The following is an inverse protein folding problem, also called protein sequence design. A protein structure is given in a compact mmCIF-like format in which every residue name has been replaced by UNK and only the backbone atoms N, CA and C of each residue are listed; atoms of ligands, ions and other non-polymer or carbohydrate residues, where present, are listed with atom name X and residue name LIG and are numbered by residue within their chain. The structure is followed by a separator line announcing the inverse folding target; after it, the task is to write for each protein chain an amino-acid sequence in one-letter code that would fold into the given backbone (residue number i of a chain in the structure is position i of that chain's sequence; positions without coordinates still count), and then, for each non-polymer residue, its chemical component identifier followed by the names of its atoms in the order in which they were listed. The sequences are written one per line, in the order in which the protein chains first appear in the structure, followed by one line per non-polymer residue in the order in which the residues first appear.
data_IF_791253274194
#
_entry.id   IF_791253274194
#
_cell.length_a   1.000
_cell.length_b   1.000
_cell.length_c   1.000
_cell.angle_alpha   90.00
_cell.angle_beta   90.00
_cell.angle_gamma   90.00
#
_symmetry.space_group_name_H-M   'P 1'
#
loop_
_entity.id
_entity.type
_entity.pdbx_description
1 polymer ?
#
# COMPACT_ATOMS: atom_id res chain seq x y z
N UNK A 1 -34.93 -7.00 23.08
CA UNK A 1 -36.00 -5.54 22.97
C UNK A 1 -35.34 -5.12 21.59
N UNK A 2 -35.41 -5.47 20.28
CA UNK A 2 -35.19 -5.08 19.12
C UNK A 2 -35.82 -3.61 18.75
N UNK A 3 -34.97 -2.73 18.29
CA UNK A 3 -35.07 -0.94 17.99
C UNK A 3 -35.96 -1.17 16.79
N UNK A 4 -36.92 -1.01 16.57
CA UNK A 4 -38.08 -0.42 14.93
C UNK A 4 -37.83 0.46 14.79
N UNK A 5 -36.85 0.19 13.24
CA UNK A 5 -36.72 1.59 12.92
C UNK A 5 -38.22 2.29 12.16
N UNK A 6 -38.88 2.61 12.50
CA UNK A 6 -40.23 3.35 12.40
C UNK A 6 -40.32 4.40 11.13
N UNK A 7 -40.77 4.20 9.79
CA UNK A 7 -40.79 5.07 8.93
C UNK A 7 -42.18 5.03 9.38
N UNK A 8 -42.93 6.31 10.31
CA UNK A 8 -44.71 6.51 10.35
C UNK A 8 -44.66 7.35 9.30
N UNK A 9 -44.88 7.06 8.27
CA UNK A 9 -46.08 7.83 7.39
C UNK A 9 -47.31 8.09 7.67
N UNK A 10 -47.67 8.74 8.20
CA UNK A 10 -49.36 9.20 8.59
C UNK A 10 -50.47 9.27 7.38
N UNK A 11 -50.14 8.13 6.70
CA UNK A 11 -51.32 8.38 5.75
C UNK A 11 -52.23 6.78 6.32
N UNK A 12 -53.20 6.49 7.09
CA UNK A 12 -54.30 5.69 7.20
C UNK A 12 -53.67 4.41 7.56
N UNK A 13 -52.60 3.89 7.29
CA UNK A 13 -51.93 2.75 7.13
C UNK A 13 -51.01 2.35 8.20
N UNK A 14 -50.78 1.98 9.35
CA UNK A 14 -49.90 1.64 10.15
C UNK A 14 -48.42 0.35 9.51
N UNK A 15 -47.82 1.04 8.36
CA UNK A 15 -46.48 -0.13 8.14
C UNK A 15 -45.05 -0.03 8.50
N UNK A 16 -44.87 -1.06 9.15
CA UNK A 16 -43.41 -1.55 9.97
C UNK A 16 -42.67 -1.82 9.12
N UNK A 17 -42.01 -1.43 8.31
CA UNK A 17 -40.57 -1.73 7.58
C UNK A 17 -39.66 -2.72 8.28
N UNK A 18 -39.53 -3.86 7.88
CA UNK A 18 -38.33 -4.71 8.62
C UNK A 18 -37.18 -4.53 7.63
N UNK A 19 -35.70 -4.25 8.50
CA UNK A 19 -34.33 -4.27 7.89
C UNK A 19 -33.93 -5.82 7.21
N UNK A 20 -33.33 -6.24 6.58
CA UNK A 20 -33.79 -7.69 6.26
C UNK A 20 -32.43 -8.23 6.68
N UNK A 21 -31.51 -7.75 7.13
CA UNK A 21 -30.60 -7.95 7.86
C UNK A 21 -30.90 -8.01 9.48
N UNK A 22 -31.54 -7.63 9.74
CA UNK A 22 -32.73 -7.90 11.19
C UNK A 22 -33.17 -9.22 11.15
N UNK A 23 -33.48 -9.99 10.06
CA UNK A 23 -33.80 -11.03 9.44
C UNK A 23 -33.97 -11.92 10.71
N UNK A 24 -34.27 -12.89 11.72
CA UNK A 24 -33.54 -14.22 12.20
C UNK A 24 -33.22 -15.08 11.02
N UNK A 25 -32.32 -15.87 10.93
CA UNK A 25 -31.73 -17.03 10.29
C UNK A 25 -32.88 -17.97 10.21
N UNK A 26 -33.92 -18.08 11.28
CA UNK A 26 -34.90 -19.28 11.89
C UNK A 26 -36.05 -18.75 10.56
N UNK A 27 -36.32 -17.36 9.78
CA UNK A 27 -37.26 -16.60 9.21
C UNK A 27 -36.68 -16.82 7.71
N UNK A 28 -35.79 -17.41 7.43
CA UNK A 28 -35.05 -17.52 5.99
C UNK A 28 -35.18 -18.80 5.41
N UNK A 29 -35.48 -19.08 3.51
CA UNK A 29 -35.79 -20.14 3.36
C UNK A 29 -34.35 -20.38 3.02
N UNK A 30 -33.87 -21.99 3.34
CA UNK A 30 -32.84 -22.00 2.81
C UNK A 30 -32.41 -22.53 1.66
N UNK A 31 -33.46 -22.26 0.62
CA UNK A 31 -33.05 -22.27 -0.86
C UNK A 31 -32.56 -20.90 -1.30
N UNK A 32 -33.38 -20.07 -1.00
CA UNK A 32 -33.03 -18.57 -1.63
C UNK A 32 -32.24 -17.89 -0.70
N UNK A 33 -32.25 -18.15 0.76
CA UNK A 33 -31.21 -17.31 1.91
C UNK A 33 -32.15 -16.36 2.39
N UNK A 34 -33.51 -15.78 1.60
CA UNK A 34 -33.83 -14.72 1.67
C UNK A 34 -35.17 -15.36 2.72
N UNK A 35 -35.47 -14.07 3.18
CA UNK A 35 -37.11 -13.71 4.42
C UNK A 35 -38.20 -14.47 3.33
N UNK A 36 -38.73 -15.44 4.25
CA UNK A 36 -40.06 -16.18 3.44
C UNK A 36 -40.57 -15.56 2.46
N UNK A 37 -40.98 -15.80 1.49
CA UNK A 37 -42.22 -15.18 0.26
C UNK A 37 -43.39 -16.20 0.38
N UNK A 38 -44.70 -15.91 0.48
CA UNK A 38 -46.05 -16.97 0.47
C UNK A 38 -45.22 -18.33 0.69
N UNK A 39 -45.21 -18.64 2.01
CA UNK A 39 -44.50 -19.69 2.53
C UNK A 39 -45.41 -21.00 2.69
N UNK A 40 -44.67 -22.23 2.21
CA UNK A 40 -44.78 -23.49 2.46
C UNK A 40 -44.38 -24.38 3.11
N UNK A 41 -45.35 -25.16 4.12
CA UNK A 41 -44.61 -26.32 5.32
C UNK A 41 -44.83 -27.34 4.70
N UNK A 42 -44.07 -28.23 4.38
CA UNK A 42 -43.73 -29.82 4.64
C UNK A 42 -45.35 -30.56 5.30
N UNK A 43 -45.89 -31.28 5.20
CA UNK A 43 -47.07 -31.87 6.06
C UNK A 43 -46.31 -32.67 6.49
N UNK A 44 -45.54 -33.73 6.27
CA UNK A 44 -44.83 -34.42 7.07
C UNK A 44 -43.18 -33.91 8.36
N UNK A 45 -42.94 -33.35 7.37
CA UNK A 45 -41.03 -33.14 8.30
C UNK A 45 -41.23 -31.43 8.46
N UNK A 46 -42.41 -30.38 8.34
CA UNK A 46 -42.27 -29.19 8.90
C UNK A 46 -41.44 -28.15 8.51
N UNK A 47 -40.83 -28.56 7.32
CA UNK A 47 -39.41 -27.65 6.92
C UNK A 47 -40.92 -26.38 6.19
N UNK A 48 -40.15 -25.39 6.18
CA UNK A 48 -41.12 -24.13 5.02
C UNK A 48 -40.27 -23.67 4.36
N UNK A 49 -40.58 -22.93 2.89
CA UNK A 49 -39.48 -22.98 1.87
C UNK A 49 -40.75 -21.50 1.18
N UNK A 50 -40.07 -20.77 0.48
CA UNK A 50 -40.88 -19.93 -0.15
C UNK A 50 -41.97 -20.74 -1.36
N UNK A 51 -42.63 -20.04 -1.71
CA UNK A 51 -43.70 -20.96 -2.65
C UNK A 51 -43.19 -21.29 -3.69
N UNK A 52 -42.50 -20.31 -4.61
CA UNK A 52 -41.46 -20.57 -5.64
C UNK A 52 -40.56 -21.53 -5.60
N UNK A 53 -39.65 -21.05 -4.56
CA UNK A 53 -38.56 -21.82 -4.15
C UNK A 53 -39.05 -23.68 -4.57
N UNK A 54 -39.74 -23.65 -3.56
CA UNK A 54 -40.41 -25.75 -3.06
C UNK A 54 -41.24 -25.56 -4.81
N UNK A 55 -42.01 -24.88 -5.77
CA UNK A 55 -43.07 -25.43 -6.82
C UNK A 55 -41.81 -25.49 -7.51
N UNK A 56 -41.18 -24.70 -7.65
CA UNK A 56 -39.76 -25.30 -8.69
C UNK A 56 -38.24 -26.11 -8.37
N UNK A 57 -38.32 -26.40 -7.05
CA UNK A 57 -37.54 -28.02 -7.10
C UNK A 57 -38.72 -29.15 -6.89
N UNK A 58 -39.47 -28.86 -6.91
CA UNK A 58 -41.06 -30.06 -7.35
C UNK A 58 -41.03 -30.71 -9.03
N UNK A 59 -40.28 -29.38 -9.88
CA UNK A 59 -40.76 -29.45 -11.06
C UNK A 59 -39.62 -30.99 -11.45
N UNK A 60 -38.96 -30.67 -10.78
CA UNK A 60 -37.59 -32.58 -10.72
C UNK A 60 -37.24 -32.72 -9.59
N UNK A 61 -37.87 -32.64 -8.51
CA UNK A 61 -37.90 -33.29 -7.43
C UNK A 61 -39.52 -33.71 -7.07
N UNK A 62 -38.91 -34.97 -5.77
CA UNK A 62 -40.37 -35.45 -5.18
C UNK A 62 -40.05 -35.35 -4.07
N UNK A 63 -39.12 -34.74 -3.36
CA UNK A 63 -38.63 -35.08 -1.77
C UNK A 63 -38.26 -33.28 -1.41
N UNK A 64 -38.50 -33.29 0.17
CA UNK A 64 -37.95 -32.17 0.71
C UNK A 64 -36.84 -31.84 1.00
N UNK A 65 -35.89 -30.55 -0.02
CA UNK A 65 -35.10 -30.52 -0.03
C UNK A 65 -33.85 -30.25 1.43
N UNK A 66 -34.43 -30.18 2.52
CA UNK A 66 -33.65 -29.99 3.60
C UNK A 66 -33.32 -31.77 4.37
N UNK A 67 -34.55 -32.66 4.52
CA UNK A 67 -34.52 -33.49 5.04
C UNK A 67 -34.80 -35.08 3.86
N UNK A 68 -35.00 -34.56 2.47
CA UNK A 68 -35.40 -35.61 1.35
C UNK A 68 -36.67 -36.66 1.66
N UNK A 69 -37.87 -36.63 3.37
CA UNK A 69 -38.49 -36.78 3.01
C UNK A 69 -39.49 -36.67 2.10
N UNK A 70 -40.33 -37.63 1.47
CA UNK A 70 -41.81 -37.38 0.76
C UNK A 70 -42.50 -36.94 1.44
N UNK A 71 -43.14 -35.46 1.48
CA UNK A 71 -43.92 -35.02 1.66
C UNK A 71 -44.18 -34.20 0.59
N UNK A 72 -45.68 -33.45 0.97
CA UNK A 72 -46.69 -32.51 0.15
C UNK A 72 -46.44 -31.00 1.07
N UNK A 73 -46.27 -30.27 0.17
CA UNK A 73 -46.06 -28.98 0.88
C UNK A 73 -47.27 -28.16 0.40
N UNK A 74 -47.77 -27.55 1.60
CA UNK A 74 -49.14 -26.51 1.89
C UNK A 74 -49.17 -25.46 2.44
N UNK A 75 -49.63 -24.37 1.90
CA UNK A 75 -49.21 -22.95 2.41
C UNK A 75 -49.49 -22.95 3.79
N UNK A 76 -48.27 -22.26 4.46
CA UNK A 76 -48.31 -21.91 5.88
C UNK A 76 -49.36 -21.09 5.88
N UNK A 77 -50.65 -21.49 7.15
CA UNK A 77 -51.68 -20.46 7.42
C UNK A 77 -51.76 -19.49 8.87
N UNK A 78 -50.45 -20.18 9.48
CA UNK A 78 -50.23 -19.40 10.58
C UNK A 78 -49.98 -18.56 10.45
N UNK A 79 -50.99 -17.61 11.29
CA UNK A 79 -51.17 -16.19 11.41
C UNK A 79 -49.80 -15.31 11.62
N UNK A 80 -48.68 -16.02 12.79
CA UNK A 80 -47.62 -15.46 13.82
C UNK A 80 -46.79 -15.24 12.19
N UNK A 81 -46.44 -15.81 11.33
CA UNK A 81 -45.20 -15.92 10.34
C UNK A 81 -46.12 -14.63 8.80
N UNK A 82 -47.38 -15.34 8.81
CA UNK A 82 -47.91 -14.29 7.52
C UNK A 82 -48.24 -12.56 7.93
N UNK A 83 -48.50 -12.21 9.48
CA UNK A 83 -48.24 -10.65 9.82
C UNK A 83 -46.25 -10.04 9.70
N UNK A 84 -45.72 -10.79 9.05
CA UNK A 84 -44.39 -10.36 9.20
C UNK A 84 -44.26 -10.15 7.55
N UNK A 85 -45.04 -10.76 6.94
CA UNK A 85 -44.83 -11.12 5.00
C UNK A 85 -45.63 -10.50 4.59
N UNK A 86 -46.61 -9.74 4.50
CA UNK A 86 -47.40 -9.30 3.47
C UNK A 86 -48.38 -8.70 4.40
N UNK A 87 -48.98 -7.02 3.99
CA UNK A 87 -49.97 -5.97 4.15
C UNK A 87 -48.99 -5.02 3.31
N UNK A 88 -48.90 -4.75 2.06
CA UNK A 88 -48.96 -3.71 0.94
C UNK A 88 -48.21 -3.76 0.30
N UNK A 89 -48.47 -4.28 -1.03
CA UNK A 89 -47.74 -4.17 -2.32
C UNK A 89 -46.48 -3.41 -2.48
N UNK A 90 -45.12 -4.44 -1.96
CA UNK A 90 -43.95 -3.65 -1.95
C UNK A 90 -43.36 -5.37 -2.21
N UNK A 91 -42.95 -5.67 -3.35
CA UNK A 91 -42.33 -6.72 -3.74
C UNK A 91 -40.81 -6.89 -2.88
N UNK A 92 -40.58 -8.03 -1.97
CA UNK A 92 -39.42 -8.22 -1.88
C UNK A 92 -38.13 -8.45 -2.66
N UNK A 93 -37.49 -6.77 -2.49
CA UNK A 93 -36.46 -6.74 -3.30
C UNK A 93 -36.78 -4.71 -3.82
N UNK A 94 -37.84 -4.59 -3.69
CA UNK A 94 -38.12 -2.98 -4.18
C UNK A 94 -37.96 -2.11 -2.89
N UNK A 95 -37.57 -2.66 -1.38
CA UNK A 95 -37.50 -2.38 -0.54
C UNK A 95 -36.38 -1.07 -0.03
N UNK A 96 -35.12 -1.45 -1.04
CA UNK A 96 -34.45 0.21 -0.94
C UNK A 96 -34.95 0.81 -2.04
N UNK A 97 -35.27 0.30 -3.13
CA UNK A 97 -35.95 1.38 -4.14
C UNK A 97 -36.99 2.35 -3.69
N UNK A 98 -37.66 1.63 -2.59
CA UNK A 98 -39.11 2.41 -2.09
C UNK A 98 -38.22 3.29 -0.86
N UNK A 99 -37.00 2.93 -0.65
CA UNK A 99 -36.26 3.94 0.88
C UNK A 99 -35.82 5.14 -0.17
N UNK A 100 -35.16 4.59 -1.24
CA UNK A 100 -34.53 5.58 -1.78
C UNK A 100 -35.35 7.00 -2.63
N UNK A 101 -36.70 6.28 -2.67
CA UNK A 101 -37.67 7.26 -3.17
C UNK A 101 -38.64 7.79 -1.93
N UNK A 102 -38.59 7.35 -1.15
CA UNK A 102 -39.49 7.81 -0.25
C UNK A 102 -39.22 8.67 0.21
N UNK A 103 -40.84 9.69 0.46
CA UNK A 103 -40.31 11.43 0.42
C UNK A 103 -40.57 11.54 2.53
N UNK A 104 -41.11 10.69 2.87
CA UNK A 104 -41.17 10.94 4.56
C UNK A 104 -39.68 9.51 5.64
N UNK A 105 -39.04 9.21 4.35
CA UNK A 105 -37.34 8.31 5.15
C UNK A 105 -36.60 10.05 6.28
N UNK A 106 -36.15 9.35 7.34
CA UNK A 106 -35.38 10.13 7.97
C UNK A 106 -34.27 10.11 7.24
N UNK A 107 -33.69 11.10 6.69
CA UNK A 107 -32.28 10.95 6.21
C UNK A 107 -31.54 12.35 6.95
N UNK A 108 -30.00 11.82 7.17
CA UNK A 108 -29.12 12.48 7.13
C UNK A 108 -29.23 13.95 6.29
N UNK A 109 -28.37 15.25 6.89
CA UNK A 109 -27.83 16.15 5.93
C UNK A 109 -26.65 16.11 5.17
N UNK A 110 -26.55 16.65 4.22
CA UNK A 110 -25.87 15.97 3.31
C UNK A 110 -24.74 16.95 3.76
N UNK A 111 -24.23 17.49 4.76
CA UNK A 111 -23.02 18.21 5.25
C UNK A 111 -22.75 17.44 6.21
N UNK A 112 -23.31 16.48 6.82
CA UNK A 112 -23.33 15.44 7.81
C UNK A 112 -21.43 14.66 7.96
N UNK A 113 -20.69 14.89 6.89
CA UNK A 113 -19.52 14.69 7.34
C UNK A 113 -18.81 15.86 7.68
N UNK A 114 -18.99 17.08 7.77
CA UNK A 114 -18.97 18.13 8.62
C UNK A 114 -19.32 18.60 9.88
N UNK A 115 -20.13 17.39 10.15
CA UNK A 115 -20.88 16.74 11.82
C UNK A 115 -21.88 18.16 11.85
N UNK A 116 -23.06 18.11 10.79
CA UNK A 116 -24.32 18.39 10.85
C UNK A 116 -24.83 17.20 11.73
N UNK A 117 -25.67 17.62 12.15
CA UNK A 117 -26.52 17.13 13.24
C UNK A 117 -28.20 16.64 12.66
N UNK A 118 -28.33 17.50 12.07
CA UNK A 118 -29.56 17.49 11.47
C UNK A 118 -30.30 15.95 10.76
N UNK A 119 -31.43 15.65 10.99
CA UNK A 119 -31.41 14.35 10.86
C UNK A 119 -33.46 14.86 11.33
N UNK A 120 -34.12 14.99 9.31
CA UNK A 120 -35.14 15.20 8.80
C UNK A 120 -35.73 14.73 8.06
N UNK A 121 -36.62 15.08 7.55
CA UNK A 121 -37.27 13.92 6.86
C UNK A 121 -37.31 14.24 5.12
N UNK A 122 -36.95 13.10 4.00
CA UNK A 122 -36.29 13.72 3.20
C UNK A 122 -37.31 15.18 1.95
N UNK A 123 -38.74 15.23 2.02
CA UNK A 123 -39.29 16.13 1.78
C UNK A 123 -38.75 17.57 2.44
N UNK A 124 -38.13 17.35 3.78
CA UNK A 124 -37.79 18.84 4.36
C UNK A 124 -35.98 18.62 4.13
N UNK A 125 -35.46 17.71 3.89
CA UNK A 125 -34.09 17.77 3.28
C UNK A 125 -33.71 19.23 2.47
N UNK A 126 -34.44 19.29 1.27
CA UNK A 126 -34.11 20.79 0.25
C UNK A 126 -34.30 22.01 1.48
N UNK A 127 -35.52 22.09 2.26
CA UNK A 127 -35.37 23.52 2.93
C UNK A 127 -34.54 23.45 4.34
N UNK A 128 -34.44 22.43 4.92
CA UNK A 128 -32.93 22.45 5.64
C UNK A 128 -32.08 23.07 5.13
N UNK A 129 -31.35 22.27 3.65
CA UNK A 129 -30.19 22.46 2.97
C UNK A 129 -29.86 23.63 2.45
N UNK A 130 -30.94 24.46 2.14
CA UNK A 130 -30.39 25.94 1.69
C UNK A 130 -30.32 26.51 3.04
N UNK A 131 -31.00 26.46 4.25
CA UNK A 131 -30.63 26.83 6.03
C UNK A 131 -29.41 26.24 6.57
N UNK A 132 -28.97 25.61 6.02
CA UNK A 132 -27.18 24.91 6.65
C UNK A 132 -26.38 25.94 6.14
N UNK A 133 -25.33 26.58 7.10
CA UNK A 133 -24.07 26.71 6.91
C UNK A 133 -23.08 26.39 6.48
N UNK A 134 -23.63 24.90 7.20
CA UNK A 134 -22.87 23.86 6.93
C UNK A 134 -22.54 23.10 5.25
N UNK A 135 -24.17 23.01 4.49
CA UNK A 135 -24.03 22.90 3.26
C UNK A 135 -22.91 23.78 2.22
N UNK A 136 -23.46 25.15 2.60
CA UNK A 136 -23.15 26.25 2.14
C UNK A 136 -21.62 26.24 1.94
N UNK A 137 -20.88 25.59 3.19
CA UNK A 137 -19.08 25.83 3.16
C UNK A 137 -18.96 24.47 2.54
N UNK A 138 -19.24 23.57 2.46
CA UNK A 138 -19.15 22.17 1.76
C UNK A 138 -18.34 22.32 0.97
N UNK A 139 -18.97 22.84 -0.51
CA UNK A 139 -17.48 22.83 -1.75
C UNK A 139 -16.07 23.45 -1.17
N UNK A 140 -15.86 24.46 -0.51
CA UNK A 140 -15.16 24.91 -0.36
C UNK A 140 -14.33 23.84 0.78
N UNK A 141 -14.99 23.56 1.57
CA UNK A 141 -14.16 22.25 2.29
C UNK A 141 -13.51 21.25 1.97
N UNK A 142 -14.28 20.74 1.20
CA UNK A 142 -13.59 19.53 -0.09
C UNK A 142 -12.91 20.34 -1.16
N UNK A 143 -12.78 21.30 -1.45
CA UNK A 143 -11.52 21.53 -2.32
C UNK A 143 -10.41 22.06 -1.44
N UNK A 144 -10.27 22.59 -0.43
CA UNK A 144 -9.51 22.66 0.64
C UNK A 144 -8.62 20.86 1.04
N UNK A 145 -9.42 20.36 0.95
CA UNK A 145 -9.23 18.62 1.50
C UNK A 145 -8.11 18.46 -0.08
N UNK A 146 -9.01 18.55 -0.92
CA UNK A 146 -8.09 17.54 -1.97
C UNK A 146 -6.61 18.97 -2.42
N UNK A 147 -6.33 20.26 -1.77
CA UNK A 147 -5.27 21.13 -2.18
C UNK A 147 -4.31 20.17 -1.28
N UNK A 148 -4.81 19.84 0.39
CA UNK A 148 -4.09 19.49 0.97
C UNK A 148 -3.42 17.91 0.50
N UNK A 149 -4.43 17.04 0.03
CA UNK A 149 -4.04 15.51 -0.19
C UNK A 149 -2.75 15.80 -1.67
N UNK A 150 -3.32 17.09 -2.51
CA UNK A 150 -2.04 17.38 -3.48
C UNK A 150 -0.92 17.87 -3.12
N UNK A 151 -0.75 18.29 -1.84
CA UNK A 151 0.82 19.01 -1.21
C UNK A 151 1.04 18.17 -0.60
N UNK A 152 0.18 17.47 0.00
CA UNK A 152 1.25 15.91 0.68
C UNK A 152 1.54 15.43 -0.21
N UNK A 153 0.55 15.17 -1.41
CA UNK A 153 1.80 14.11 -2.46
C UNK A 153 2.93 14.83 -3.02
N UNK A 154 2.91 16.31 -3.38
CA UNK A 154 4.18 16.77 -3.61
C UNK A 154 5.44 16.45 -3.09
N UNK A 155 5.07 16.63 -1.31
CA UNK A 155 5.87 16.88 -0.20
C UNK A 155 6.49 15.14 -0.40
N UNK A 156 5.97 14.33 -0.25
CA UNK A 156 6.21 12.60 -0.47
C UNK A 156 7.26 12.37 -1.62
N UNK A 157 6.48 13.18 -2.96
CA UNK A 157 7.37 12.96 -4.08
C UNK A 157 8.77 13.33 -3.92
N UNK A 158 8.85 15.15 -3.38
CA UNK A 158 10.14 15.45 -3.39
C UNK A 158 11.29 14.86 -2.05
N UNK A 159 10.53 14.18 -1.27
CA UNK A 159 10.92 13.50 -0.38
C UNK A 159 11.83 12.31 -0.69
N UNK A 160 11.05 11.36 -1.67
CA UNK A 160 11.38 10.29 -2.06
C UNK A 160 13.02 10.85 -3.24
N UNK A 161 12.62 11.65 -3.72
CA UNK A 161 14.10 12.22 -4.80
C UNK A 161 15.08 12.83 -4.03
N UNK A 162 14.65 13.54 -2.96
CA UNK A 162 15.94 13.82 -2.17
C UNK A 162 16.40 12.85 -1.46
N UNK A 163 16.09 11.49 -0.86
CA UNK A 163 16.39 10.88 -0.65
C UNK A 163 17.15 9.78 -1.80
N UNK A 164 16.41 9.68 -2.65
CA UNK A 164 17.41 9.15 -3.72
C UNK A 164 18.91 9.71 -4.41
N UNK A 165 18.68 11.27 -4.52
CA UNK A 165 19.60 11.92 -4.24
C UNK A 165 20.87 11.71 -3.67
N UNK A 166 20.74 11.11 -2.09
CA UNK A 166 21.60 11.16 -1.32
C UNK A 166 21.63 9.67 -1.53
N UNK A 167 21.46 8.62 -1.57
CA UNK A 167 21.63 7.50 -1.68
C UNK A 167 22.39 7.58 -3.08
N UNK A 168 22.56 8.43 -4.28
CA UNK A 168 22.97 8.27 -5.62
C UNK A 168 24.82 9.16 -5.30
N UNK A 169 24.62 10.75 -4.03
CA UNK A 169 26.09 10.99 -3.44
C UNK A 169 27.03 10.32 -2.82
N UNK A 170 25.93 9.45 -2.24
CA UNK A 170 26.78 8.13 -1.48
C UNK A 170 27.70 7.55 -2.25
N UNK A 171 26.66 6.23 -3.00
CA UNK A 171 27.18 5.69 -3.88
C UNK A 171 28.42 5.83 -4.64
N UNK A 172 28.33 7.48 -5.42
CA UNK A 172 29.24 7.65 -6.15
C UNK A 172 30.74 8.64 -4.92
N UNK A 173 30.15 8.78 -3.77
CA UNK A 173 31.64 8.89 -3.03
C UNK A 173 32.31 7.60 -2.74
N UNK A 174 31.33 6.59 -2.79
CA UNK A 174 32.15 5.03 -2.48
C UNK A 174 32.95 4.74 -3.55
N UNK A 175 32.45 4.77 -4.66
CA UNK A 175 33.13 4.70 -6.21
C UNK A 175 34.29 5.56 -6.26
N UNK A 176 34.47 6.59 -5.94
CA UNK A 176 35.29 7.62 -6.16
C UNK A 176 36.25 7.33 -5.46
N UNK A 177 35.95 6.95 -3.88
CA UNK A 177 36.83 6.41 -2.62
C UNK A 177 37.92 5.48 -3.36
N UNK A 178 37.03 4.03 -3.89
CA UNK A 178 37.88 2.99 -4.24
C UNK A 178 38.60 3.07 -5.26
N UNK A 179 38.30 4.06 -6.65
CA UNK A 179 39.06 4.48 -7.65
C UNK A 179 40.24 4.83 -7.29
N UNK A 180 40.04 5.83 -5.88
CA UNK A 180 41.45 6.67 -5.59
C UNK A 180 42.44 5.25 -4.68
N UNK A 181 41.38 4.16 -3.84
CA UNK A 181 42.22 3.35 -3.61
C UNK A 181 43.20 2.28 -4.31
N UNK A 182 42.22 1.80 -5.31
CA UNK A 182 43.05 1.11 -6.55
C UNK A 182 43.72 1.67 -7.15
N UNK A 183 44.11 3.35 -7.67
CA UNK A 183 45.11 3.67 -7.89
C UNK A 183 46.31 4.23 -7.24
N UNK A 184 46.21 4.65 -5.45
CA UNK A 184 46.97 4.60 -4.95
C UNK A 184 47.83 2.84 -4.72
N UNK A 185 46.92 1.63 -4.83
CA UNK A 185 47.59 0.46 -4.88
C UNK A 185 48.85 0.28 -5.89
N UNK A 186 48.07 0.60 -6.98
CA UNK A 186 48.73 0.71 -8.54
C UNK A 186 50.25 1.07 -8.40
N UNK A 187 50.04 2.49 -7.70
CA UNK A 187 51.36 3.30 -7.92
C UNK A 187 52.21 3.05 -6.70
N UNK A 188 51.96 1.97 -5.31
CA UNK A 188 52.82 1.38 -4.34
C UNK A 188 53.57 0.40 -5.26
N UNK A 189 52.29 -0.71 -5.90
CA UNK A 189 52.94 -1.86 -6.75
C UNK A 189 54.24 -1.59 -7.79
N UNK A 190 54.19 -0.30 -8.25
CA UNK A 190 54.75 0.00 -9.61
C UNK A 190 56.13 0.18 -8.81
N UNK A 191 55.84 1.04 -7.91
CA UNK A 191 57.65 1.23 -6.78
C UNK A 191 57.81 0.14 -6.26
N UNK A 192 57.00 -0.45 -5.92
CA UNK A 192 57.62 -2.03 -5.23
C UNK A 192 58.26 -2.95 -6.48
N UNK A 193 57.87 -3.14 -7.17
CA UNK A 193 58.50 -4.14 -8.67
C UNK A 193 59.78 -3.32 -9.17
N UNK A 194 59.84 -1.61 -9.20
CA UNK A 194 61.37 -1.03 -9.45
C UNK A 194 61.92 -1.26 -8.49
N UNK A 195 61.55 -1.38 -7.04
CA UNK A 195 62.33 -1.58 -6.08
C UNK A 195 63.21 -3.03 -6.11
N UNK A 196 61.99 -4.15 -6.24
CA UNK A 196 63.05 -5.45 -6.82
C UNK A 196 63.59 -5.46 -8.02
N UNK A 197 63.50 -5.07 -8.69
CA UNK A 197 64.29 -4.61 -10.27
C UNK A 197 65.49 -4.27 -9.86
N UNK A 198 65.75 -3.26 -9.26
CA UNK A 198 66.79 -2.81 -8.76
C UNK A 198 67.64 -3.38 -7.72
N UNK A 199 66.90 -4.33 -6.69
CA UNK A 199 67.65 -5.04 -5.79
C UNK A 199 68.56 -6.36 -6.81
N UNK A 200 67.91 -7.03 -7.56
CA UNK A 200 67.91 -8.45 -8.34
C UNK A 200 69.60 -7.52 -9.43
N UNK A 201 69.45 -6.46 -9.85
CA UNK A 201 70.55 -5.78 -10.36
C UNK A 201 71.49 -5.57 -9.58
N UNK A 202 71.50 -5.45 -8.68
CA UNK A 202 72.27 -5.37 -7.56
C UNK A 202 73.12 -6.70 -6.89
N UNK A 203 72.34 -7.55 -6.76
CA UNK A 203 72.53 -8.83 -6.95
C UNK A 203 73.39 -9.36 -7.49
N UNK A 204 72.99 -9.32 -9.19
CA UNK A 204 73.79 -9.93 -10.44
C UNK A 204 75.28 -9.19 -10.78
N UNK A 205 75.34 -8.10 -10.66
CA UNK A 205 76.39 -7.20 -10.22
C UNK A 205 77.55 -7.78 -8.80
N UNK A 206 78.04 -8.65 -9.04
CA UNK A 206 78.98 -9.38 -7.93
C UNK A 206 79.54 -8.15 -6.94
N UNK A 207 78.97 -7.01 -6.80
CA UNK A 207 79.71 -5.63 -5.89
C UNK A 207 79.30 -6.22 -4.74
N UNK A 208 80.47 -6.39 -4.03
CA UNK A 208 80.64 -5.85 -2.36
C UNK A 208 80.26 -4.84 -1.91
N UNK A 209 79.36 -3.73 -1.49
CA UNK A 209 79.34 -2.60 -1.16
C UNK A 209 80.25 -3.13 0.05
N UNK A 210 81.36 -2.33 0.24
CA UNK A 210 82.35 -1.27 1.07
C UNK A 210 81.21 -0.12 1.55
N UNK A 211 80.86 -0.59 2.88
CA UNK A 211 79.88 0.58 3.32
C UNK A 211 81.19 1.51 4.56
N UNK A 212 82.30 2.03 3.24
CA UNK A 212 83.37 3.14 3.92
C UNK A 212 82.74 4.29 3.31
N UNK A 213 83.40 5.26 4.49
CA UNK A 213 83.29 6.57 4.31
C UNK A 213 83.67 7.08 3.45
N UNK A 214 82.68 7.59 1.69
CA UNK A 214 83.50 8.37 0.77
C UNK A 214 82.82 9.73 1.57
N UNK A 215 84.13 10.05 0.96
CA UNK A 215 84.19 11.63 1.05
C UNK A 215 83.73 12.60 0.44
N UNK A 216 82.93 11.63 -0.72
CA UNK A 216 82.23 12.54 -2.24
C UNK A 216 81.03 12.91 -1.83
N UNK A 217 80.54 12.94 -0.52
CA UNK A 217 79.26 13.63 0.04
C UNK A 217 79.25 14.82 0.52
N UNK A 218 80.36 15.35 0.25
CA UNK A 218 80.40 17.00 0.99
C UNK A 218 80.26 18.17 0.52
N UNK A 219 79.41 18.18 -1.18
CA UNK A 219 78.94 19.24 -2.04
C UNK A 219 78.01 19.21 -2.29
N UNK A 220 77.04 18.55 -1.91
CA UNK A 220 75.34 18.52 -2.21
C UNK A 220 74.28 18.81 -1.41
N UNK A 221 74.58 19.61 0.11
CA UNK A 221 73.80 20.38 1.06
C UNK A 221 74.03 21.55 0.95
N UNK A 222 74.10 22.45 -0.52
CA UNK A 222 73.92 23.63 0.20
C UNK A 222 72.60 24.26 -1.28
N UNK A 223 71.48 24.45 -0.62
CA UNK A 223 70.65 25.49 -1.79
C UNK A 223 68.87 24.48 -2.53
N UNK A 224 68.21 25.80 -2.40
CA UNK A 224 67.02 24.98 -2.79
C UNK A 224 66.61 25.35 -4.76
N UNK A 225 65.62 24.77 -4.46
CA UNK A 225 64.89 24.68 -6.01
C UNK A 225 65.29 25.61 -7.30
N UNK A 226 65.73 24.88 -8.25
CA UNK A 226 65.50 25.07 -9.56
C UNK A 226 66.28 24.45 -10.54
N UNK A 227 65.21 23.66 -11.80
CA UNK A 227 65.95 23.28 -13.18
C UNK A 227 66.93 22.37 -13.39
N UNK A 228 66.73 21.03 -12.37
CA UNK A 228 67.47 20.01 -13.48
C UNK A 228 67.05 18.85 -14.86
N UNK A 229 66.38 20.15 -15.51
CA UNK A 229 66.36 19.42 -16.87
C UNK A 229 66.98 18.63 -17.27
N UNK A 230 67.55 17.42 -16.80
CA UNK A 230 67.82 16.19 -18.26
C UNK A 230 67.54 15.09 -17.43
N UNK A 231 66.97 13.71 -18.23
CA UNK A 231 66.75 12.68 -17.74
C UNK A 231 68.16 11.42 -17.99
N UNK A 232 68.49 11.56 -16.47
CA UNK A 232 68.89 10.22 -16.11
C UNK A 232 68.79 10.25 -14.21
N UNK A 233 68.08 9.05 -14.04
CA UNK A 233 69.23 8.92 -12.37
C UNK A 233 70.10 9.00 -12.04
N UNK A 234 70.92 9.95 -11.16
CA UNK A 234 72.00 10.45 -10.70
C UNK A 234 72.56 8.70 -10.18
N UNK A 235 72.10 7.31 -10.13
CA UNK A 235 72.57 6.20 -9.77
C UNK A 235 73.96 5.68 -10.64
N UNK A 236 73.97 6.15 -11.78
CA UNK A 236 74.68 5.65 -13.14
C UNK A 236 76.35 6.48 -12.99
N UNK A 237 76.74 7.42 -11.75
CA UNK A 237 77.79 8.53 -12.49
C UNK A 237 79.07 7.40 -10.85
N UNK A 238 78.57 6.92 -10.28
CA UNK A 238 79.39 5.75 -9.58
C UNK A 238 80.00 4.27 -10.42
N UNK A 239 80.00 4.37 -11.28
CA UNK A 239 80.46 3.19 -12.38
C UNK A 239 81.49 4.14 -12.92
N UNK A 240 82.68 4.71 -12.88
CA UNK A 240 83.53 5.47 -13.60
C UNK A 240 85.18 5.55 -12.57
N UNK A 241 84.93 4.87 -11.50
CA UNK A 241 85.78 4.64 -10.20
C UNK A 241 85.69 3.16 -9.63
N UNK A 242 86.05 1.97 -9.59
CA UNK A 242 87.74 1.94 -9.99
C UNK A 242 87.85 0.68 -10.99
N UNK A 243 87.85 0.62 -12.18
CA UNK A 243 88.18 -0.88 -13.21
C UNK A 243 89.42 -1.16 -12.25
N UNK A 244 89.62 -2.57 -11.49
CA UNK A 244 90.79 -3.53 -11.24
C UNK A 244 89.69 -4.48 -11.29
N UNK A 245 90.12 -5.45 -12.56
CA UNK A 245 90.66 -6.77 -13.04
C UNK A 245 91.43 -7.46 -12.23
N UNK A 246 91.04 -8.70 -12.09
CA UNK A 246 92.02 -9.68 -11.86
C UNK A 246 92.72 -10.14 -9.84
N UNK A 247 92.43 -11.67 -9.40
CA UNK A 247 92.11 -12.77 -10.75
C UNK A 247 90.78 -12.72 -10.12
#
# INVERSE_FOLDING_TARGET
MAARQRCVVKSNTDYIYVNEDQIDSELKCSICQQAFVRPKIGTKCGHTFCQECIDNWFKQNSTCPSCRERTAFQPLTTRIVLNQLDSNNIERGNFDDHNNRCSEVRVKCQAADLKCTWVGKRSEEAQHSVACPLVTIRPVVADLRNEIVALSHQVQILMNELRQQQSNCVQNQVTVQRQRDVNAAEVVGDFMSRQEYFDELMADMRYRWISGPCNCFRACVKYPYEECRYEVPTFLRCLICSRELIP
#
